data_IF_785913507330
#
_entry.id   IF_785913507330
#
_cell.length_a   1.000
_cell.length_b   1.000
_cell.length_c   1.000
_cell.angle_alpha   90.00
_cell.angle_beta   90.00
_cell.angle_gamma   90.00
#
_symmetry.space_group_name_H-M   'P 1'
#
loop_
_entity.id
_entity.type
_entity.pdbx_description
1 polymer ?
#
# COMPACT_ATOMS: atom_id res chain seq x y z
N UNK A 1 36.21 -6.37 -65.94
CA UNK A 1 36.51 -6.86 -64.53
C UNK A 1 35.84 -6.29 -62.96
N UNK A 2 35.30 -6.95 -62.68
CA UNK A 2 34.79 -6.99 -61.17
C UNK A 2 34.13 -5.87 -60.63
N UNK A 3 33.05 -5.79 -60.09
CA UNK A 3 32.12 -4.34 -59.49
C UNK A 3 32.69 -5.03 -58.05
N UNK A 4 32.54 -3.61 -57.33
CA UNK A 4 32.66 -2.88 -55.76
C UNK A 4 31.62 -2.28 -55.35
N UNK A 5 30.28 -2.85 -55.35
CA UNK A 5 29.12 -2.05 -54.60
C UNK A 5 29.90 -2.09 -52.88
N UNK A 6 29.67 -0.80 -52.89
CA UNK A 6 30.16 -0.68 -51.18
C UNK A 6 28.74 -0.71 -50.52
N UNK A 7 28.41 -1.45 -50.09
CA UNK A 7 27.22 -1.86 -49.16
C UNK A 7 27.85 -1.15 -47.65
N UNK A 8 27.29 -0.36 -47.66
CA UNK A 8 27.02 1.00 -46.14
C UNK A 8 25.85 0.22 -46.02
N UNK A 9 26.10 -0.79 -44.72
CA UNK A 9 24.53 -1.22 -43.68
C UNK A 9 24.40 -0.07 -42.95
N UNK A 10 23.61 0.45 -42.97
CA UNK A 10 23.03 1.16 -41.75
C UNK A 10 22.43 0.00 -40.58
N UNK A 11 23.00 0.08 -39.50
CA UNK A 11 22.49 -0.25 -38.68
C UNK A 11 22.30 0.54 -37.51
N UNK A 12 20.85 0.41 -37.81
CA UNK A 12 19.91 1.53 -36.65
C UNK A 12 19.51 0.78 -35.50
N UNK A 13 20.90 0.85 -34.72
CA UNK A 13 20.56 0.39 -33.66
C UNK A 13 19.66 1.06 -32.49
N UNK A 14 18.29 1.35 -32.61
CA UNK A 14 16.81 1.85 -31.75
C UNK A 14 17.64 1.67 -30.49
N UNK A 15 17.96 2.47 -29.66
CA UNK A 15 18.24 1.90 -27.81
C UNK A 15 16.41 2.15 -27.94
N UNK A 16 16.17 1.32 -27.23
CA UNK A 16 15.28 0.87 -26.07
C UNK A 16 14.91 1.63 -25.03
N UNK A 17 14.71 3.23 -25.18
CA UNK A 17 14.63 3.98 -23.95
C UNK A 17 13.73 3.03 -23.15
N UNK A 18 14.38 2.65 -21.67
CA UNK A 18 14.24 2.06 -20.67
C UNK A 18 13.62 3.58 -20.01
N UNK A 19 12.27 3.66 -20.49
CA UNK A 19 11.82 4.32 -19.19
C UNK A 19 11.56 3.51 -17.78
N UNK A 20 12.56 4.00 -16.96
CA UNK A 20 12.34 3.62 -15.42
C UNK A 20 11.44 4.66 -14.95
N UNK A 21 9.96 4.05 -14.92
CA UNK A 21 9.03 4.77 -14.20
C UNK A 21 9.85 4.69 -13.01
N UNK A 22 9.99 6.25 -12.10
CA UNK A 22 10.37 6.78 -10.90
C UNK A 22 9.31 6.19 -10.32
N UNK A 23 8.89 4.94 -9.55
CA UNK A 23 7.80 4.51 -8.96
C UNK A 23 8.04 5.40 -7.54
N UNK A 24 7.19 6.28 -6.96
CA UNK A 24 7.41 6.79 -5.89
C UNK A 24 6.96 6.19 -4.70
N UNK A 25 7.84 6.27 -3.33
CA UNK A 25 7.59 5.81 -2.07
C UNK A 25 5.90 6.07 -2.19
N UNK A 26 5.52 4.96 -1.36
CA UNK A 26 4.23 5.27 -0.64
C UNK A 26 4.25 5.99 0.84
N UNK A 27 3.98 6.66 1.04
CA UNK A 27 4.13 7.58 2.61
C UNK A 27 2.09 6.74 2.86
N UNK A 28 2.59 6.44 3.97
CA UNK A 28 1.64 5.90 5.01
C UNK A 28 0.96 5.92 5.98
N UNK A 29 -0.55 6.66 6.78
CA UNK A 29 -0.70 7.03 8.29
C UNK A 29 -1.85 6.75 8.10
N UNK A 30 -1.81 6.22 9.49
CA UNK A 30 -2.58 5.32 10.19
C UNK A 30 -2.69 5.75 11.23
N UNK A 31 -4.25 6.06 12.05
CA UNK A 31 -5.03 6.09 13.20
C UNK A 31 -5.59 4.72 13.54
N UNK A 32 -5.31 4.41 14.49
CA UNK A 32 -6.30 3.10 14.63
C UNK A 32 -6.85 2.91 16.30
N UNK A 33 -7.91 3.32 16.54
CA UNK A 33 -8.76 3.25 17.69
C UNK A 33 -9.48 2.39 18.15
N UNK A 34 -8.90 1.13 19.36
CA UNK A 34 -9.38 0.51 19.75
C UNK A 34 -10.45 0.32 21.07
N UNK A 35 -11.44 -0.53 21.18
CA UNK A 35 -12.71 0.16 22.34
C UNK A 35 -11.86 0.03 23.65
N UNK A 36 -11.98 0.84 24.51
CA UNK A 36 -11.51 1.08 25.69
C UNK A 36 -9.95 0.69 26.13
N UNK A 37 -9.34 1.30 24.73
CA UNK A 37 -7.60 1.19 24.86
C UNK A 37 -7.44 2.72 24.03
N UNK A 38 -6.77 3.01 23.84
CA UNK A 38 -5.54 4.49 23.88
C UNK A 38 -5.09 4.34 21.93
N UNK A 39 -5.55 5.42 21.11
CA UNK A 39 -5.30 5.47 19.72
C UNK A 39 -3.79 5.22 19.38
N UNK A 40 -3.41 4.37 18.44
CA UNK A 40 -2.21 3.57 17.89
C UNK A 40 -2.28 4.88 16.79
N UNK A 41 -1.27 5.46 16.13
CA UNK A 41 -0.78 5.78 15.63
C UNK A 41 0.60 5.30 14.68
N UNK A 42 0.56 5.39 13.49
CA UNK A 42 1.69 4.65 12.28
C UNK A 42 1.98 5.96 11.49
N UNK A 43 3.00 5.97 11.62
CA UNK A 43 3.59 6.75 10.19
C UNK A 43 4.72 6.19 9.40
N UNK A 44 4.74 5.18 8.61
CA UNK A 44 5.37 4.51 7.62
C UNK A 44 5.55 5.20 6.51
N UNK A 45 6.72 4.87 5.35
CA UNK A 45 7.26 5.21 4.33
C UNK A 45 7.93 3.74 3.75
N UNK A 46 7.24 3.81 2.41
CA UNK A 46 6.82 1.67 1.67
C UNK A 46 7.87 2.11 0.52
N UNK A 47 9.09 1.93 0.18
CA UNK A 47 9.13 1.74 -0.75
C UNK A 47 8.49 1.13 -2.08
N UNK A 48 8.44 1.70 -3.50
CA UNK A 48 7.47 0.80 -4.46
C UNK A 48 8.27 -0.94 -4.29
N UNK A 49 7.30 -1.67 -4.55
CA UNK A 49 7.55 -2.91 -4.94
C UNK A 49 7.48 -4.21 -3.73
N UNK A 50 7.26 -2.92 -2.44
CA UNK A 50 7.51 -3.51 -0.71
C UNK A 50 6.78 -3.65 -0.25
N UNK A 51 6.46 -4.23 0.44
CA UNK A 51 5.24 -4.59 1.85
C UNK A 51 5.77 -3.97 2.94
N UNK A 52 4.74 -3.68 4.04
CA UNK A 52 5.25 -3.60 5.91
C UNK A 52 4.46 -4.16 6.71
N UNK A 53 4.48 -5.36 7.30
CA UNK A 53 3.74 -6.02 8.54
C UNK A 53 4.22 -4.69 9.93
N UNK A 54 3.23 -4.47 10.66
CA UNK A 54 3.38 -3.47 11.71
C UNK A 54 2.59 -3.75 12.71
N UNK A 55 2.93 -4.71 13.26
CA UNK A 55 2.02 -5.33 14.74
C UNK A 55 1.75 -4.19 15.90
N UNK A 56 0.51 -4.02 16.36
CA UNK A 56 0.27 -2.94 17.32
C UNK A 56 -0.04 -4.29 18.77
N UNK A 57 -0.02 -3.43 19.68
CA UNK A 57 0.10 -3.53 21.02
C UNK A 57 -1.11 -4.92 21.52
N UNK A 58 -2.32 -4.03 21.09
CA UNK A 58 -3.59 -5.17 21.27
C UNK A 58 -3.88 -6.55 20.73
N UNK A 59 -2.66 -6.85 20.07
CA UNK A 59 -2.50 -8.24 18.80
C UNK A 59 -3.16 -8.06 17.70
N UNK A 60 -3.54 -6.50 17.28
CA UNK A 60 -3.84 -6.20 15.97
C UNK A 60 -2.59 -6.20 15.06
N UNK A 61 -2.46 -6.45 13.43
CA UNK A 61 -1.64 -6.37 12.88
C UNK A 61 -1.72 -5.25 11.21
N UNK A 62 -1.42 -4.33 10.96
CA UNK A 62 -1.72 -3.98 9.91
C UNK A 62 -0.60 -3.87 8.78
N UNK A 63 -1.11 -4.82 7.76
CA UNK A 63 -0.28 -5.32 6.08
C UNK A 63 -0.53 -3.87 5.36
N UNK A 64 0.39 -3.40 4.82
CA UNK A 64 0.68 -2.81 3.98
C UNK A 64 1.30 -2.53 2.67
N UNK A 65 0.93 -2.79 1.51
CA UNK A 65 1.35 -3.44 0.01
C UNK A 65 1.19 -2.40 -0.44
N UNK A 66 2.56 -2.16 -0.99
CA UNK A 66 2.83 -1.16 -2.04
C UNK A 66 3.12 -1.98 -3.39
N UNK A 67 2.89 -3.19 -3.58
CA UNK A 67 3.38 -3.90 -4.69
C UNK A 67 2.60 -3.56 -5.81
N UNK A 68 2.88 -2.62 -6.77
CA UNK A 68 2.15 -2.29 -8.16
C UNK A 68 2.74 -3.47 -9.11
N UNK A 69 2.25 -4.05 -8.86
CA UNK A 69 2.82 -5.71 -10.06
C UNK A 69 1.78 -5.13 -11.40
N UNK A 70 2.37 -4.68 -12.53
CA UNK A 70 1.67 -4.80 -13.81
C UNK A 70 0.85 -5.54 -14.03
N UNK A 71 -0.65 -5.46 -14.19
CA UNK A 71 -1.67 -6.30 -14.13
C UNK A 71 -2.30 -7.74 -13.04
N UNK A 72 -1.55 -7.24 -12.05
CA UNK A 72 -1.61 -8.29 -10.92
C UNK A 72 -1.62 -8.11 -9.48
N UNK A 73 -1.59 -6.91 -9.07
CA UNK A 73 -1.98 -6.48 -7.51
C UNK A 73 -1.96 -4.92 -7.40
N UNK A 74 -3.27 -3.93 -6.82
CA UNK A 74 -3.44 -2.55 -6.59
C UNK A 74 -2.65 -2.83 -5.63
N UNK A 75 -2.40 -1.85 -4.89
CA UNK A 75 -1.82 -1.37 -3.45
C UNK A 75 -2.95 -1.82 -2.68
N UNK A 76 -2.86 -2.05 -1.16
CA UNK A 76 -3.54 -2.71 -0.29
C UNK A 76 -3.22 -2.17 1.11
N UNK A 77 -4.19 -1.96 1.77
CA UNK A 77 -4.14 -2.00 3.30
C UNK A 77 -4.50 -3.09 4.03
N UNK A 78 -4.58 -3.76 4.70
CA UNK A 78 -5.24 -4.89 5.74
C UNK A 78 -4.72 -4.79 7.48
N UNK A 79 -5.87 -5.25 7.89
CA UNK A 79 -6.00 -5.27 8.96
C UNK A 79 -6.47 -6.59 9.36
N UNK A 80 -4.98 -7.19 10.58
CA UNK A 80 -5.51 -8.21 11.13
C UNK A 80 -5.58 -8.24 12.69
N UNK A 81 -6.83 -9.27 13.13
CA UNK A 81 -6.37 -9.77 14.37
C UNK A 81 -5.88 -10.88 14.88
N UNK A 82 -4.49 -10.75 15.48
CA UNK A 82 -3.60 -11.81 15.68
C UNK A 82 -4.07 -12.84 17.06
N UNK A 83 -4.63 -12.03 17.97
CA UNK A 83 -5.22 -12.66 19.02
C UNK A 83 -5.46 -14.21 19.27
N UNK A 84 -6.05 -14.49 18.06
CA UNK A 84 -6.47 -16.00 17.65
C UNK A 84 -5.67 -16.62 17.21
N UNK A 85 -5.66 -18.46 17.28
CA UNK A 85 -4.66 -19.32 16.73
C UNK A 85 -4.05 -18.71 15.35
N UNK A 86 -5.15 -18.66 15.03
CA UNK A 86 -5.10 -18.41 13.40
C UNK A 86 -5.71 -16.87 13.07
N UNK A 87 -4.60 -15.98 12.34
CA UNK A 87 -4.79 -14.45 12.09
C UNK A 87 -6.11 -14.01 11.49
N UNK A 88 -7.22 -13.63 12.10
CA UNK A 88 -7.96 -12.95 10.94
C UNK A 88 -8.32 -12.02 10.61
N UNK A 89 -8.64 -11.72 9.16
CA UNK A 89 -8.73 -10.78 8.58
C UNK A 89 -10.28 -10.11 8.94
N UNK A 90 -9.62 -8.19 9.36
CA UNK A 90 -11.35 -7.51 9.74
C UNK A 90 -11.16 -6.46 9.02
N UNK A 91 -10.66 -6.18 8.30
CA UNK A 91 -10.66 -4.94 7.19
C UNK A 91 -9.67 -4.92 6.19
N UNK A 92 -10.05 -4.69 5.02
CA UNK A 92 -9.25 -4.61 3.73
C UNK A 92 -9.49 -3.65 2.91
N UNK A 93 -8.80 -2.90 2.30
CA UNK A 93 -8.89 -1.67 1.72
C UNK A 93 -8.10 -1.56 0.20
N UNK A 94 -8.45 -1.26 -0.82
CA UNK A 94 -7.41 -1.23 -1.94
C UNK A 94 -6.81 0.38 -2.45
N UNK A 95 -6.19 -0.02 -3.22
CA UNK A 95 -5.87 1.67 -3.53
C UNK A 95 -6.91 2.50 -3.88
N UNK A 96 -8.02 1.96 -5.07
CA UNK A 96 -9.43 2.39 -5.51
C UNK A 96 -10.15 3.14 -4.15
N UNK A 97 -9.97 2.45 -3.25
CA UNK A 97 -10.52 3.04 -2.13
C UNK A 97 -9.93 4.32 -1.04
N UNK A 98 -9.10 4.53 -1.45
CA UNK A 98 -7.98 5.76 -1.23
C UNK A 98 -7.50 6.88 -1.79
N UNK A 99 -7.70 7.67 -1.22
CA UNK A 99 -8.01 9.08 -1.64
C UNK A 99 -6.82 9.67 -3.02
N UNK A 100 -5.72 9.01 -2.40
CA UNK A 100 -4.52 9.47 -3.29
C UNK A 100 -3.53 8.32 -3.39
N UNK A 101 -2.95 8.18 -4.41
CA UNK A 101 -2.06 7.19 -5.22
C UNK A 101 -0.87 6.89 -4.25
N UNK A 102 0.18 7.59 -4.06
CA UNK A 102 1.01 7.53 -3.24
C UNK A 102 1.24 8.17 -1.83
N UNK A 103 -0.05 8.89 -1.50
CA UNK A 103 -0.12 9.70 -0.03
C UNK A 103 -1.69 9.28 0.99
N UNK A 104 -1.71 8.08 2.03
CA UNK A 104 -2.25 6.98 2.11
C UNK A 104 -2.72 7.47 3.80
N UNK A 105 -3.92 8.00 4.07
CA UNK A 105 -4.47 8.84 5.26
C UNK A 105 -5.46 8.35 5.76
N UNK A 106 -5.29 6.89 6.69
CA UNK A 106 -6.17 5.69 6.94
C UNK A 106 -6.69 6.18 8.75
N UNK A 107 -8.48 5.87 8.27
CA UNK A 107 -8.40 5.58 10.33
C UNK A 107 -9.17 4.16 10.35
N UNK A 108 -9.08 3.69 11.20
CA UNK A 108 -9.56 2.17 12.19
C UNK A 108 -10.37 2.38 13.04
N UNK A 109 -11.24 2.32 13.64
CA UNK A 109 -12.30 2.00 14.66
C UNK A 109 -13.00 0.66 14.83
N UNK A 110 -12.25 -0.08 15.55
CA UNK A 110 -12.18 -1.56 15.78
C UNK A 110 -13.29 -1.46 17.69
N UNK A 111 -14.80 -2.45 17.13
CA UNK A 111 -15.11 -2.30 18.42
C UNK A 111 -15.37 -3.61 18.31
N UNK A 112 -15.76 -4.59 19.12
CA UNK A 112 -16.26 -6.27 19.58
C UNK A 112 -15.91 -6.55 18.04
N UNK A 113 -14.56 -6.67 17.74
CA UNK A 113 -13.91 -7.33 16.88
C UNK A 113 -14.32 -6.69 15.17
N UNK A 114 -15.31 -5.93 14.84
CA UNK A 114 -15.58 -5.47 13.90
C UNK A 114 -14.59 -3.69 13.59
N UNK A 115 -14.52 -3.72 12.61
CA UNK A 115 -13.89 -2.44 11.76
C UNK A 115 -14.28 -1.41 11.14
N UNK A 116 -14.45 -0.34 11.98
CA UNK A 116 -14.88 0.93 10.95
C UNK A 116 -13.87 1.79 10.17
N UNK A 117 -13.83 1.98 8.96
CA UNK A 117 -12.97 2.21 8.19
C UNK A 117 -13.01 4.15 7.73
N UNK A 118 -12.04 4.61 8.04
CA UNK A 118 -12.22 5.49 6.83
C UNK A 118 -10.92 6.18 5.95
N UNK A 119 -11.13 6.81 4.74
CA UNK A 119 -9.76 7.04 3.91
C UNK A 119 -10.69 8.49 3.54
N UNK A 120 -10.19 9.69 3.21
CA UNK A 120 -8.79 9.67 4.09
C UNK A 120 -8.96 10.06 6.04
N UNK A 121 -8.12 9.77 6.89
CA UNK A 121 -8.44 9.65 8.11
C UNK A 121 -9.40 11.34 8.25
N UNK A 122 -10.22 10.76 9.27
CA UNK A 122 -10.98 12.32 9.42
C UNK A 122 -10.06 12.72 10.75
N UNK A 123 -10.58 14.19 11.09
CA UNK A 123 -9.69 15.32 12.10
C UNK A 123 -9.96 14.70 13.15
N UNK A 124 -11.08 13.92 13.54
CA UNK A 124 -11.72 13.64 14.45
C UNK A 124 -12.04 12.10 14.76
N UNK A 125 -11.14 11.45 15.29
CA UNK A 125 -11.22 10.00 14.94
C UNK A 125 -12.80 9.11 15.14
N UNK A 126 -13.18 8.07 14.47
CA UNK A 126 -14.42 7.73 14.94
C UNK A 126 -14.48 6.47 16.37
N UNK A 127 -15.47 7.55 16.96
CA UNK A 127 -15.41 6.52 18.09
C UNK A 127 -16.46 4.91 18.13
N UNK A 128 -16.54 3.95 19.28
CA UNK A 128 -16.96 2.99 19.13
C UNK A 128 -18.49 3.67 19.69
N UNK A 129 -19.80 3.37 18.99
CA UNK A 129 -21.16 3.58 19.23
C UNK A 129 -21.07 3.14 20.78
N UNK A 130 -21.73 4.05 21.66
CA UNK A 130 -21.93 3.30 23.00
C UNK A 130 -23.33 2.34 23.04
#
# INVERSE_FOLDING_TARGET
>A
MLSHKLLIGLSTAMLSSISVASELPLKFSASVIVENNLPYAVDISIPSGESASIKLKNGLRLEVNNLNVVGQSSPSVKLYDDNSATPRLIHSAKSESLKSPNNWSVSYTVCSGHAQFSSPAPAVPLSCPM
#
